data_IF_776641348684
#
_entry.id   IF_776641348684
#
_cell.length_a   1.000
_cell.length_b   1.000
_cell.length_c   1.000
_cell.angle_alpha   90.00
_cell.angle_beta   90.00
_cell.angle_gamma   90.00
#
_symmetry.space_group_name_H-M   'P 1'
#
loop_
_entity.id
_entity.type
_entity.pdbx_description
1 polymer ?
#
# COMPACT_ATOMS: atom_id res chain seq x y z
N UNK A 1 3.12 9.91 -26.74
CA UNK A 1 2.99 10.03 -25.66
C UNK A 1 2.87 8.94 -24.85
N UNK A 2 3.87 8.55 -24.07
CA UNK A 2 4.18 7.01 -23.38
C UNK A 2 2.82 6.87 -22.49
N UNK A 3 2.03 6.27 -22.35
CA UNK A 3 1.24 5.71 -20.75
C UNK A 3 1.66 4.99 -19.93
N UNK A 4 3.51 4.50 -19.93
CA UNK A 4 3.62 4.02 -18.72
C UNK A 4 4.61 5.10 -17.98
N UNK A 5 4.34 5.15 -16.39
CA UNK A 5 4.71 5.65 -15.79
C UNK A 5 5.84 5.70 -15.27
N UNK A 6 6.60 6.51 -14.91
CA UNK A 6 8.58 6.95 -14.45
C UNK A 6 8.39 6.44 -13.03
N UNK A 7 9.12 5.70 -12.49
CA UNK A 7 9.55 5.34 -11.35
C UNK A 7 9.45 6.42 -10.29
N UNK A 8 9.34 7.71 -10.14
CA UNK A 8 9.20 8.47 -9.14
C UNK A 8 7.98 8.92 -9.32
N UNK A 9 6.70 8.60 -10.37
CA UNK A 9 5.33 8.66 -10.40
C UNK A 9 4.90 7.34 -9.60
N UNK A 10 5.57 6.06 -10.15
CA UNK A 10 4.70 4.87 -9.61
C UNK A 10 5.06 4.99 -7.93
N UNK A 11 6.19 5.42 -7.42
CA UNK A 11 6.97 5.92 -6.32
C UNK A 11 5.77 6.99 -5.73
N UNK A 12 5.49 8.02 -6.11
CA UNK A 12 4.31 9.08 -5.72
C UNK A 12 3.34 8.29 -5.63
N UNK A 13 2.35 7.06 -6.01
CA UNK A 13 1.29 6.91 -6.14
C UNK A 13 0.92 5.92 -4.70
N UNK A 14 2.27 4.98 -4.49
CA UNK A 14 2.04 4.32 -3.52
C UNK A 14 2.48 5.45 -2.58
N UNK A 15 3.23 5.79 -2.34
CA UNK A 15 3.20 7.21 -1.21
C UNK A 15 1.70 7.66 -0.67
N UNK A 16 1.51 8.29 -1.81
CA UNK A 16 0.01 8.93 -1.59
C UNK A 16 -0.89 8.14 -0.82
N UNK A 17 -1.01 6.34 -0.66
CA UNK A 17 -1.48 5.25 -0.20
C UNK A 17 -1.34 5.96 1.45
N UNK A 18 0.31 5.86 1.06
CA UNK A 18 0.70 5.29 2.71
C UNK A 18 0.32 6.92 3.61
N UNK A 19 0.39 7.47 2.94
CA UNK A 19 0.08 8.84 3.30
C UNK A 19 -1.45 9.19 4.11
N UNK A 20 -2.24 8.71 2.88
CA UNK A 20 -3.39 8.60 3.32
C UNK A 20 -4.05 7.44 4.75
N UNK A 21 -3.04 6.70 4.61
CA UNK A 21 -3.35 5.78 5.97
C UNK A 21 -3.10 6.80 6.88
N UNK A 22 -1.58 7.15 7.06
CA UNK A 22 -1.23 8.22 8.40
C UNK A 22 -1.99 9.17 8.77
N UNK A 23 -2.69 9.92 7.82
CA UNK A 23 -3.69 10.46 8.32
C UNK A 23 -5.54 10.09 8.33
N UNK A 24 -5.12 8.44 8.33
CA UNK A 24 -6.84 8.34 8.07
C UNK A 24 -7.93 8.49 7.56
N UNK A 25 -7.07 9.00 6.27
CA UNK A 25 -8.22 9.60 5.11
C UNK A 25 -8.61 8.21 4.45
N UNK A 26 -9.96 7.82 5.30
CA UNK A 26 -10.91 6.90 4.57
C UNK A 26 -11.55 7.00 3.37
N UNK A 27 -12.00 8.45 2.57
CA UNK A 27 -12.38 8.70 1.34
C UNK A 27 -11.09 8.50 0.63
N UNK A 28 -9.86 9.07 0.73
CA UNK A 28 -8.75 9.07 -0.28
C UNK A 28 -8.18 7.55 -0.23
N UNK A 29 -8.26 6.63 0.70
CA UNK A 29 -7.82 5.18 0.18
C UNK A 29 -8.71 4.65 -0.39
N UNK A 30 -10.22 4.99 -0.23
CA UNK A 30 -10.89 4.21 -0.97
C UNK A 30 -11.00 4.99 -2.50
N UNK A 31 -10.31 6.11 -2.61
CA UNK A 31 -10.82 6.27 -3.93
C UNK A 31 -9.26 5.92 -4.36
N UNK A 32 -8.38 5.81 -4.12
CA UNK A 32 -6.67 4.73 -4.55
C UNK A 32 -6.65 3.17 -4.52
N UNK A 33 -8.34 3.22 -4.08
CA UNK A 33 -8.09 1.58 -4.63
C UNK A 33 -9.18 1.23 -5.67
N UNK A 34 -9.18 -0.01 -6.31
CA UNK A 34 -9.42 -0.41 -7.30
C UNK A 34 -11.09 -0.67 -6.37
N UNK A 35 -11.99 -0.96 -6.96
CA UNK A 35 -13.38 -1.48 -6.93
C UNK A 35 -13.04 -2.62 -6.31
N UNK A 36 -12.43 -4.08 -6.59
CA UNK A 36 -11.91 -4.41 -5.32
C UNK A 36 -10.96 -4.85 -5.57
N UNK A 37 -9.89 -4.84 -4.40
CA UNK A 37 -8.48 -5.06 -3.65
C UNK A 37 -8.11 -6.55 -3.27
N UNK A 38 -7.38 -6.94 -3.70
CA UNK A 38 -6.60 -8.01 -2.99
C UNK A 38 -5.98 -8.03 -2.30
N UNK A 39 -5.91 -8.13 -0.68
CA UNK A 39 -4.41 -7.85 -0.24
C UNK A 39 -4.68 -9.22 0.64
N UNK A 40 -2.49 -9.51 0.53
CA UNK A 40 -2.08 -10.34 1.49
C UNK A 40 -1.04 -9.76 2.51
N UNK A 41 -1.22 -11.09 3.24
CA UNK A 41 0.00 -10.35 4.72
C UNK A 41 -0.14 -11.17 5.95
N UNK A 42 0.23 -10.55 6.94
CA UNK A 42 0.51 -11.47 7.74
C UNK A 42 -0.87 -12.04 8.44
N UNK A 43 -1.97 -11.45 8.40
CA UNK A 43 -3.08 -12.40 8.73
C UNK A 43 -4.23 -12.73 7.77
N UNK A 44 -3.91 -13.19 6.28
CA UNK A 44 -4.07 -14.08 5.63
C UNK A 44 -4.41 -13.30 4.02
N UNK A 45 -5.37 -13.31 3.68
CA UNK A 45 -5.89 -13.31 2.52
C UNK A 45 -7.27 -12.55 2.24
N UNK A 46 -7.52 -11.34 1.57
CA UNK A 46 -8.59 -10.41 1.76
C UNK A 46 -8.81 -10.03 0.50
N UNK A 47 -10.33 -10.09 -0.13
CA UNK A 47 -10.97 -9.10 -0.88
C UNK A 47 -11.51 -7.90 -0.47
N UNK A 48 -11.44 -6.95 -0.70
CA UNK A 48 -12.02 -6.06 0.08
C UNK A 48 -12.32 -4.56 -1.01
N UNK A 49 -12.95 -4.26 -1.05
CA UNK A 49 -13.96 -3.45 -1.71
C UNK A 49 -13.55 -1.79 -1.48
N UNK A 50 -13.87 -0.78 -1.81
CA UNK A 50 -13.55 0.79 -1.58
C UNK A 50 -14.25 1.13 -0.48
N UNK A 51 -15.75 1.17 0.26
CA UNK A 51 -16.30 1.05 0.96
C UNK A 51 -15.23 0.54 2.58
N UNK A 52 -15.24 -0.67 2.50
CA UNK A 52 -14.51 -1.20 3.61
C UNK A 52 -13.25 -0.75 3.06
N UNK A 53 -12.41 -0.93 2.23
CA UNK A 53 -11.39 -0.06 2.60
C UNK A 53 -10.93 1.36 3.55
N UNK A 54 -11.88 2.12 3.00
CA UNK A 54 -12.03 3.45 3.81
C UNK A 54 -12.82 3.49 5.32
N UNK A 55 -13.09 2.21 5.75
CA UNK A 55 -13.84 2.15 7.12
C UNK A 55 -12.88 1.60 7.51
N UNK A 56 -12.12 0.73 7.35
CA UNK A 56 -10.84 -0.22 7.89
C UNK A 56 -9.54 0.92 7.92
N UNK A 57 -9.24 2.16 7.14
CA UNK A 57 -8.65 3.03 7.05
C UNK A 57 -9.02 4.06 8.45
N UNK A 58 -10.48 4.32 8.86
CA UNK A 58 -10.57 5.37 9.38
C UNK A 58 -10.96 4.53 10.82
N UNK A 59 -11.33 3.63 11.06
CA UNK A 59 -11.44 2.19 12.43
C UNK A 59 -10.91 1.96 12.91
N UNK A 60 -9.32 1.51 12.21
CA UNK A 60 -8.25 0.61 12.76
C UNK A 60 -7.85 1.51 13.75
N UNK A 61 -7.41 0.09 15.05
CA UNK A 61 -7.18 0.60 15.91
C UNK A 61 -5.56 0.77 16.45
N UNK A 62 -4.88 1.12 15.37
CA UNK A 62 -3.69 1.27 14.87
C UNK A 62 -3.11 2.54 14.23
N UNK A 63 -2.53 3.53 14.23
CA UNK A 63 -2.05 4.66 13.98
C UNK A 63 -0.61 4.92 13.22
N UNK A 64 -0.71 4.92 12.21
CA UNK A 64 0.56 4.69 10.89
C UNK A 64 1.33 6.15 11.80
N UNK A 65 2.78 6.48 12.24
CA UNK A 65 3.22 7.30 13.12
C UNK A 65 4.16 8.00 11.77
N UNK A 66 4.55 7.21 10.87
CA UNK A 66 5.82 7.51 9.49
C UNK A 66 5.93 6.06 9.26
N UNK A 67 6.74 6.76 8.19
CA UNK A 67 6.78 5.16 7.12
C UNK A 67 8.77 5.82 6.32
N UNK A 68 9.08 4.64 5.56
CA UNK A 68 10.23 4.88 5.12
C UNK A 68 10.64 4.06 4.07
N UNK A 69 10.33 4.59 2.50
CA UNK A 69 10.49 3.18 1.38
C UNK A 69 12.23 2.94 1.68
N UNK A 70 12.55 2.41 1.55
CA UNK A 70 13.90 1.54 0.78
C UNK A 70 14.05 0.66 -0.19
N UNK A 71 15.00 0.94 -0.83
CA UNK A 71 15.37 -0.96 -1.75
C UNK A 71 13.91 -0.64 -2.96
N UNK A 72 13.26 0.86 -3.85
CA UNK A 72 12.46 0.26 -4.24
C UNK A 72 12.80 -0.20 -6.16
N UNK A 73 11.69 -1.23 -5.94
CA UNK A 73 12.14 -1.61 -7.58
C UNK A 73 10.15 -1.30 -7.89
N UNK A 74 10.42 -1.19 -9.63
CA UNK A 74 9.50 -0.87 -10.17
C UNK A 74 9.15 -1.42 -11.50
N UNK A 75 8.11 -1.64 -12.12
CA UNK A 75 7.70 -2.69 -13.37
C UNK A 75 6.50 -1.85 -14.23
N UNK A 76 7.02 -1.63 -15.68
CA UNK A 76 5.79 -1.36 -15.86
C UNK A 76 5.64 -2.00 -17.33
N UNK A 77 4.93 -3.62 -16.91
CA UNK A 77 5.02 -4.36 -18.18
C UNK A 77 4.07 -4.24 -19.20
N UNK A 78 3.22 -2.84 -19.05
CA UNK A 78 1.71 -2.91 -20.40
C UNK A 78 1.71 -1.19 -19.69
N UNK A 79 1.36 -0.48 -20.98
CA UNK A 79 0.58 0.31 -20.67
C UNK A 79 -0.87 0.46 -19.99
N UNK A 80 -1.03 0.80 -18.87
CA UNK A 80 -2.26 1.32 -17.60
C UNK A 80 -1.57 0.44 -16.83
N UNK A 81 -0.78 -0.48 -16.47
CA UNK A 81 0.04 -1.22 -15.88
C UNK A 81 1.47 -1.16 -14.72
N UNK A 82 1.30 -1.05 -13.51
CA UNK A 82 2.67 -0.90 -12.89
C UNK A 82 2.30 -1.35 -11.34
N UNK A 83 3.77 -1.63 -11.21
CA UNK A 83 4.29 -2.78 -10.10
C UNK A 83 5.41 -2.21 -9.34
N UNK A 84 4.92 -1.91 -7.96
CA UNK A 84 6.19 -1.49 -7.25
C UNK A 84 6.39 -2.36 -5.99
N UNK A 85 7.58 -2.52 -5.58
CA UNK A 85 7.90 -3.92 -4.72
C UNK A 85 8.99 -2.47 -4.13
N UNK A 86 9.00 -2.98 -2.32
CA UNK A 86 10.00 -1.77 -1.68
C UNK A 86 10.01 -2.76 -0.40
N UNK A 87 11.16 -2.08 0.53
CA UNK A 87 11.37 -2.52 1.71
C UNK A 87 10.68 -1.02 2.35
N UNK A 88 9.65 -0.99 3.83
CA UNK A 88 9.60 -0.13 4.46
C UNK A 88 9.90 -0.28 5.77
N UNK A 89 10.05 0.94 6.41
CA UNK A 89 10.11 1.24 7.74
C UNK A 89 8.62 1.65 8.25
N UNK A 90 8.38 1.06 9.19
CA UNK A 90 7.18 1.63 9.97
C UNK A 90 7.17 1.91 11.08
N UNK A 91 6.56 3.13 11.89
CA UNK A 91 6.35 3.27 12.82
C UNK A 91 5.16 3.42 13.14
N UNK A 92 4.51 2.49 13.88
CA UNK A 92 3.39 2.03 14.24
C UNK A 92 2.87 2.59 16.00
N UNK A 93 2.12 3.21 16.00
CA UNK A 93 0.97 3.39 17.58
C UNK A 93 -0.01 1.97 17.80
N UNK A 94 0.35 1.06 18.71
CA UNK A 94 -1.21 0.10 18.67
C UNK A 94 -1.22 0.10 20.39
N UNK A 95 -2.49 0.13 20.90
CA UNK A 95 -2.99 -0.25 22.53
C UNK A 95 -1.85 0.40 23.31
N UNK A 96 -1.64 2.10 22.75
CA UNK A 96 -0.97 2.89 23.30
C UNK A 96 0.95 2.67 23.52
N UNK A 97 1.02 1.84 23.01
CA UNK A 97 2.66 1.30 22.71
C UNK A 97 3.09 1.58 20.88
N UNK A 98 4.08 2.05 21.02
CA UNK A 98 4.92 2.90 19.55
C UNK A 98 5.74 1.52 19.42
N UNK A 99 5.18 1.13 17.88
CA UNK A 99 6.48 0.43 17.47
C UNK A 99 7.18 0.32 16.43
N UNK A 100 8.38 -0.13 16.02
CA UNK A 100 8.90 -0.24 14.95
C UNK A 100 9.14 -1.83 13.90
N UNK A 101 8.65 -1.51 12.66
CA UNK A 101 8.01 -3.20 11.91
C UNK A 101 9.16 -2.39 10.50
N UNK A 102 9.47 -3.47 10.33
CA UNK A 102 9.68 -3.56 8.63
C UNK A 102 9.66 -4.59 8.00
N UNK A 103 9.11 -4.41 6.56
CA UNK A 103 8.33 -5.25 6.16
C UNK A 103 8.94 -4.92 4.05
N UNK A 104 8.47 -5.81 3.70
CA UNK A 104 8.79 -5.90 2.41
C UNK A 104 7.11 -6.30 1.62
N UNK A 105 6.85 -4.57 0.89
CA UNK A 105 5.72 -4.76 0.55
C UNK A 105 5.95 -4.88 -1.14
N UNK A 106 4.49 -5.02 -1.57
CA UNK A 106 4.33 -4.88 -2.82
C UNK A 106 2.61 -4.65 -3.85
N UNK A 107 2.91 -3.58 -4.44
CA UNK A 107 1.65 -3.52 -5.44
C UNK A 107 1.44 -3.33 -6.77
N UNK A 108 0.03 -3.44 -7.40
CA UNK A 108 -0.02 -3.53 -8.10
C UNK A 108 -0.95 -2.29 -8.84
N UNK A 109 -0.65 -1.29 -9.54
CA UNK A 109 -1.80 -0.08 -9.77
C UNK A 109 -2.03 -0.31 -11.05
N UNK A 110 -3.29 -0.04 -11.36
CA UNK A 110 -3.95 0.00 -12.72
C UNK A 110 -4.57 1.04 -13.33
N UNK A 111 -4.10 1.49 -14.39
CA UNK A 111 -5.34 2.96 -14.91
C UNK A 111 -6.52 2.36 -15.49
N UNK A 112 -7.58 3.44 -14.48
CA UNK A 112 -8.86 2.92 -15.14
C UNK A 112 -9.63 4.26 -15.55
N UNK A 113 -11.17 4.28 -15.67
CA UNK A 113 -11.49 5.51 -15.86
C UNK A 113 -11.35 6.71 -15.16
N UNK A 114 -11.11 6.42 -13.78
CA UNK A 114 -11.25 7.01 -12.70
C UNK A 114 -9.70 7.44 -12.11
N UNK A 115 -8.86 7.22 -13.06
CA UNK A 115 -7.20 7.30 -12.66
C UNK A 115 -6.75 6.07 -12.52
N UNK A 116 -5.13 6.10 -11.97
CA UNK A 116 -4.84 4.97 -11.43
C UNK A 116 -4.81 4.93 -9.49
N UNK A 117 -5.32 3.32 -10.01
CA UNK A 117 -6.02 2.72 -8.28
C UNK A 117 -5.23 1.15 -7.86
N UNK A 118 -5.30 1.58 -6.99
CA UNK A 118 -4.36 0.05 -6.36
C UNK A 118 -5.51 -1.30 -6.76
N UNK A 119 -5.07 -2.08 -7.17
CA UNK A 119 -5.75 -3.56 -7.22
C UNK A 119 -5.10 -4.81 -6.10
N UNK A 120 -3.83 -4.49 -5.58
CA UNK A 120 -3.29 -5.53 -4.96
C UNK A 120 -1.82 -5.41 -4.53
N UNK A 121 -2.05 -5.46 -3.28
CA UNK A 121 -1.24 -5.23 -2.61
C UNK A 121 -0.75 -6.56 -1.31
N UNK A 122 0.79 -6.52 -1.05
CA UNK A 122 0.76 -7.75 -0.41
C UNK A 122 1.78 -6.82 0.35
N UNK A 123 2.03 -7.71 2.07
CA UNK A 123 3.57 -7.35 3.00
C UNK A 123 3.66 -8.54 3.39
N UNK A 124 5.01 -8.55 3.76
CA UNK A 124 5.97 -9.77 4.44
C UNK A 124 6.29 -8.87 5.01
N UNK A 125 5.92 -9.49 6.77
CA UNK A 125 6.93 -8.94 7.23
C UNK A 125 8.70 -9.19 7.86
N UNK A 126 9.45 -8.23 7.72
CA UNK A 126 11.18 -8.64 8.01
C UNK A 126 11.46 -8.46 9.32
N UNK A 127 12.59 -9.18 9.63
CA UNK A 127 12.92 -9.28 11.23
C UNK A 127 12.60 -10.38 11.37
N UNK A 128 11.90 -11.19 11.22
CA UNK A 128 11.40 -12.21 12.41
C UNK A 128 12.16 -13.13 11.44
N UNK A 129 11.77 -14.42 12.31
CA UNK A 129 12.29 -15.84 11.99
C UNK A 129 12.41 -15.97 10.61
N UNK A 130 13.67 -16.43 10.12
CA UNK A 130 13.72 -17.02 8.29
C UNK A 130 12.73 -18.32 8.21
N UNK A 131 11.89 -18.02 7.31
CA UNK A 131 10.24 -18.83 6.92
C UNK A 131 11.93 -20.47 6.06
N UNK A 132 12.85 -20.57 5.70
CA UNK A 132 13.46 -21.14 5.11
C UNK A 132 14.93 -20.92 5.57
#
# INVERSE_FOLDING_TARGET
>A
MSDLLTKDEIVALEKSYWDAMKEKDGARTAALSGETSIVSGPRGVMSIDQAKMGKMTEEGNWTLQDYAFDDVQVSTPAPGVAIIAYKVKQTVTMDGQQKQMEAADMSTWLRGKDGWQCHAHSETMLGGQPLV
#
